data_IF_007867080803
#
_entry.id   IF_007867080803
#
_cell.length_a   1.000
_cell.length_b   1.000
_cell.length_c   1.000
_cell.angle_alpha   90.00
_cell.angle_beta   90.00
_cell.angle_gamma   90.00
#
_symmetry.space_group_name_H-M   'P 1'
#
loop_
_entity.id
_entity.type
_entity.pdbx_description
1 polymer ?
#
# COMPACT_ATOMS: atom_id res chain seq x y z
N UNK A 1 3.22 2.71 22.77
CA UNK A 1 2.74 2.76 21.64
C UNK A 1 4.16 3.21 19.94
N UNK A 2 4.83 2.22 19.50
CA UNK A 2 5.45 2.87 18.22
C UNK A 2 6.74 2.41 18.09
N UNK A 3 6.65 0.80 17.57
CA UNK A 3 7.47 -0.20 17.21
C UNK A 3 8.29 0.78 16.38
N UNK A 4 10.20 0.62 16.28
CA UNK A 4 11.37 1.64 15.42
C UNK A 4 10.99 0.51 14.19
N UNK A 5 10.78 1.42 13.31
CA UNK A 5 11.21 0.47 11.89
C UNK A 5 12.63 0.30 12.32
N UNK A 6 12.96 -0.78 12.25
CA UNK A 6 14.50 -1.17 12.43
C UNK A 6 15.57 -0.97 10.99
N UNK A 7 14.73 -1.33 9.73
CA UNK A 7 15.00 -1.21 8.15
C UNK A 7 14.35 -1.56 7.50
N UNK A 8 14.88 -0.68 6.30
CA UNK A 8 13.61 -1.03 5.18
C UNK A 8 14.11 -2.10 3.66
N UNK A 9 13.08 -2.76 3.59
CA UNK A 9 13.52 -3.55 2.76
C UNK A 9 12.84 -3.47 1.36
N UNK A 10 13.96 -3.61 0.56
CA UNK A 10 13.25 -3.12 -1.34
C UNK A 10 12.58 -4.34 -1.50
N UNK A 11 11.36 -4.13 -2.15
CA UNK A 11 10.53 -5.11 -2.66
C UNK A 11 9.56 -4.37 -4.15
N UNK A 12 9.59 -5.95 -5.21
CA UNK A 12 8.49 -5.30 -5.36
C UNK A 12 7.16 -5.86 -5.12
N UNK A 13 6.00 -4.53 -5.66
CA UNK A 13 4.49 -4.79 -5.33
C UNK A 13 3.90 -4.32 -6.31
N UNK A 14 2.75 -5.08 -6.60
CA UNK A 14 1.80 -5.40 -7.80
C UNK A 14 0.30 -5.24 -7.26
N UNK A 15 -0.27 -3.91 -7.23
CA UNK A 15 -1.70 -3.50 -7.29
C UNK A 15 -2.59 -4.75 -8.60
N UNK A 16 -3.61 -5.24 -7.98
CA UNK A 16 -4.68 -6.13 -8.65
C UNK A 16 -6.22 -4.96 -8.10
N UNK A 17 -6.10 -4.46 -9.22
CA UNK A 17 -7.47 -3.36 -8.66
C UNK A 17 -8.80 -4.24 -8.99
N UNK A 18 -9.07 -4.98 -9.46
CA UNK A 18 -10.18 -6.36 -9.69
C UNK A 18 -10.42 -6.97 -8.54
N UNK A 19 -9.03 -7.62 -7.89
CA UNK A 19 -9.18 -8.19 -6.65
C UNK A 19 -8.76 -7.39 -5.36
N UNK A 20 -8.40 -5.86 -5.29
CA UNK A 20 -8.21 -4.94 -4.74
C UNK A 20 -6.96 -5.21 -3.91
N UNK A 21 -6.32 -6.29 -4.52
CA UNK A 21 -5.00 -6.61 -3.61
C UNK A 21 -3.47 -6.03 -3.56
N UNK A 22 -2.88 -6.07 -2.63
CA UNK A 22 -1.41 -5.71 -2.86
C UNK A 22 -0.55 -7.06 -2.72
N UNK A 23 -0.08 -7.02 -4.00
CA UNK A 23 1.05 -8.72 -3.47
C UNK A 23 2.39 -8.20 -3.94
N UNK A 24 3.79 -8.67 -2.56
CA UNK A 24 4.82 -8.39 -3.30
C UNK A 24 5.35 -9.92 -3.18
N UNK A 25 7.12 -9.87 -3.92
CA UNK A 25 7.83 -10.65 -4.05
C UNK A 25 9.20 -10.97 -3.70
N UNK A 26 9.41 -12.07 -2.90
CA UNK A 26 10.43 -12.16 -1.98
C UNK A 26 11.44 -13.64 -2.65
N UNK A 27 10.27 -14.41 -2.93
CA UNK A 27 10.47 -15.45 -3.62
C UNK A 27 9.65 -16.63 -3.31
N UNK A 28 8.48 -16.27 -2.79
CA UNK A 28 6.91 -17.15 -2.99
C UNK A 28 6.25 -15.55 -2.82
N UNK A 29 5.33 -15.60 -4.11
CA UNK A 29 4.07 -14.37 -3.56
C UNK A 29 3.86 -14.20 -2.45
N UNK A 30 3.53 -13.19 -1.76
CA UNK A 30 2.51 -13.03 -0.80
C UNK A 30 1.79 -11.73 -0.88
N UNK A 31 0.44 -12.00 -0.74
CA UNK A 31 -0.63 -11.45 -1.41
C UNK A 31 -1.22 -10.95 0.06
N UNK A 32 -1.58 -9.75 -0.02
CA UNK A 32 -2.20 -8.66 0.84
C UNK A 32 -3.71 -8.49 0.52
N UNK A 33 -5.17 -8.59 1.56
CA UNK A 33 -5.76 -8.28 1.06
C UNK A 33 -6.51 -6.86 1.97
N UNK A 34 -6.67 -6.16 0.84
CA UNK A 34 -6.48 -4.44 1.41
C UNK A 34 -7.95 -4.08 2.26
N UNK A 35 -8.14 -3.73 3.40
CA UNK A 35 -9.31 -2.87 3.78
C UNK A 35 -9.37 -1.91 4.02
N UNK A 36 -8.21 -0.78 3.27
CA UNK A 36 -9.09 0.77 2.74
C UNK A 36 -8.50 1.55 4.23
N UNK A 37 -7.28 1.51 4.34
CA UNK A 37 -6.98 3.02 4.25
C UNK A 37 -5.28 3.09 4.22
N UNK A 38 -4.99 4.06 3.42
CA UNK A 38 -3.50 5.28 3.41
C UNK A 38 -3.54 5.89 4.81
N UNK A 39 -2.48 5.94 5.66
CA UNK A 39 -2.49 7.29 6.75
C UNK A 39 -1.10 7.82 6.15
N UNK A 40 -1.11 8.89 6.48
CA UNK A 40 0.19 9.58 6.49
C UNK A 40 1.04 9.32 7.85
N UNK A 41 2.38 8.29 7.73
CA UNK A 41 3.16 8.05 8.16
C UNK A 41 3.77 9.49 9.35
N UNK A 42 4.08 8.99 10.62
CA UNK A 42 4.98 10.23 11.70
C UNK A 42 5.88 10.47 11.07
N UNK A 43 6.54 9.79 10.17
CA UNK A 43 8.04 10.03 9.55
C UNK A 43 8.02 10.98 7.77
N UNK A 44 7.34 12.40 7.86
CA UNK A 44 6.51 12.86 6.87
C UNK A 44 7.37 12.69 5.05
N UNK A 45 8.12 12.01 5.30
CA UNK A 45 9.04 12.17 4.08
C UNK A 45 8.89 10.78 3.24
N UNK A 46 8.01 10.85 2.33
CA UNK A 46 7.69 9.73 1.05
C UNK A 46 7.54 8.34 2.01
N UNK A 47 7.07 8.18 3.05
CA UNK A 47 6.50 7.27 3.69
C UNK A 47 4.77 6.94 4.04
N UNK A 48 4.19 6.08 3.69
CA UNK A 48 2.96 6.01 4.20
C UNK A 48 2.23 4.40 4.69
N UNK A 49 1.20 4.27 5.23
CA UNK A 49 1.29 3.13 5.93
C UNK A 49 -0.54 2.14 5.07
N UNK A 50 -0.09 1.08 4.88
CA UNK A 50 -1.23 0.27 4.32
C UNK A 50 -1.61 -0.68 5.29
N UNK A 51 -3.24 -0.59 5.76
CA UNK A 51 -3.83 -1.21 6.89
C UNK A 51 -4.39 -2.26 5.74
N UNK A 52 -4.23 -3.64 6.39
CA UNK A 52 -5.26 -4.66 5.77
C UNK A 52 -5.76 -5.62 6.88
N UNK A 53 -6.50 -6.67 6.29
CA UNK A 53 -7.96 -7.26 7.75
C UNK A 53 -6.39 -7.45 9.19
N UNK A 54 -5.13 -8.04 8.75
CA UNK A 54 -4.67 -8.56 9.90
C UNK A 54 -3.58 -7.62 10.39
N UNK A 55 -2.74 -7.03 9.38
CA UNK A 55 -1.57 -6.20 9.16
C UNK A 55 -1.64 -4.81 9.00
N UNK A 56 -0.85 -4.16 9.48
CA UNK A 56 -0.79 -2.73 8.93
C UNK A 56 0.80 -3.19 8.38
N UNK A 57 0.98 -2.34 7.75
CA UNK A 57 2.41 -2.26 6.89
C UNK A 57 3.06 -0.37 6.61
N UNK A 58 4.41 -0.64 6.82
CA UNK A 58 4.83 0.69 6.53
C UNK A 58 5.56 0.67 5.55
N UNK A 59 5.43 1.02 4.45
CA UNK A 59 5.89 1.63 2.96
C UNK A 59 6.57 2.74 3.27
N UNK A 60 7.75 2.45 1.97
CA UNK A 60 8.28 4.02 1.74
C UNK A 60 8.61 4.07 0.00
N UNK A 61 8.35 5.42 -0.43
CA UNK A 61 8.03 5.75 -1.65
C UNK A 61 9.23 6.36 -1.99
N UNK A 62 9.96 5.92 -3.20
CA UNK A 62 11.07 6.72 -3.85
C UNK A 62 11.55 8.29 -4.33
N UNK A 63 9.70 8.47 -4.45
CA UNK A 63 9.55 10.13 -4.90
C UNK A 63 8.18 10.31 -4.21
N UNK A 64 8.58 11.68 -4.14
CA UNK A 64 6.84 12.03 -3.89
C UNK A 64 5.64 11.66 -4.71
N UNK A 65 6.10 11.98 -6.05
CA UNK A 65 5.05 11.19 -7.18
C UNK A 65 4.75 9.48 -7.00
N UNK A 66 5.80 8.76 -6.79
CA UNK A 66 5.98 7.50 -6.82
C UNK A 66 4.58 7.22 -5.50
N UNK A 67 4.92 7.98 -4.53
CA UNK A 67 3.65 8.02 -3.09
C UNK A 67 2.60 8.38 -3.39
N UNK A 68 2.30 9.43 -3.89
CA UNK A 68 0.44 9.98 -4.61
C UNK A 68 0.17 8.92 -5.64
N UNK A 69 1.17 8.18 -6.71
CA UNK A 69 0.79 7.37 -7.44
C UNK A 69 0.12 5.82 -6.51
N UNK A 70 0.96 5.55 -5.40
CA UNK A 70 0.66 4.06 -5.37
C UNK A 70 -0.54 4.82 -4.02
N UNK A 71 -0.60 5.78 -3.14
CA UNK A 71 -1.75 6.42 -2.42
C UNK A 71 -3.20 6.06 -3.30
N UNK A 72 -3.05 7.14 -4.56
CA UNK A 72 -4.10 7.11 -5.24
C UNK A 72 -4.51 6.07 -5.97
N UNK A 73 -3.68 4.67 -6.36
CA UNK A 73 -4.32 3.71 -6.74
C UNK A 73 -4.74 2.74 -5.68
N UNK A 74 -4.19 2.89 -4.40
CA UNK A 74 -4.75 2.39 -3.30
C UNK A 74 -6.37 2.65 -2.94
N UNK A 75 -6.38 3.80 -2.48
CA UNK A 75 -7.52 4.52 -1.85
C UNK A 75 -8.37 4.12 -3.36
N UNK A 76 -8.60 4.89 -4.55
CA UNK A 76 -9.39 4.76 -5.58
C UNK A 76 -9.40 3.09 -5.72
N UNK A 77 -8.63 2.25 -6.16
CA UNK A 77 -8.97 1.38 -6.39
C UNK A 77 -9.70 0.13 -5.67
N UNK A 78 -9.34 0.60 -4.31
CA UNK A 78 -10.04 0.27 -2.99
C UNK A 78 -11.55 0.54 -2.72
N UNK A 79 -11.97 1.77 -3.33
CA UNK A 79 -12.98 2.15 -3.22
C UNK A 79 -14.16 1.76 -4.05
N UNK A 80 -13.15 1.39 -5.04
CA UNK A 80 -13.79 0.41 -6.58
C UNK A 80 -14.43 1.37 -7.16
N UNK A 81 -14.09 0.95 -8.69
CA UNK A 81 -14.38 1.27 -10.14
C UNK A 81 -15.89 1.19 -10.06
N UNK A 82 -16.82 1.41 -9.06
CA UNK A 82 -18.19 1.14 -9.17
C UNK A 82 -18.79 2.35 -10.65
N UNK A 83 -18.22 2.98 -10.62
CA UNK A 83 -18.53 4.40 -11.66
C UNK A 83 -18.83 4.53 -13.19
N UNK A 84 -18.10 3.77 -13.64
CA UNK A 84 -17.73 3.42 -14.92
C UNK A 84 -17.68 1.78 -16.00
N UNK A 85 -18.28 1.28 -15.02
CA UNK A 85 -18.90 -0.23 -16.01
C UNK A 85 -20.70 -0.18 -15.76
N UNK A 86 -21.06 0.57 -16.59
CA UNK A 86 -22.61 0.60 -16.84
C UNK A 86 -22.78 0.98 -18.26
#
# INVERSE_FOLDING_TARGET
MGGKIKSWKKRWFVFDCMRRTISYYVAKTHELHLLLVCFQSPNPVLTFCVKTHNQLYYMVAPSLEAMRIWMDVIVTGAEGYTQFMS
#
